data_IF_200752754545
#
_entry.id   IF_200752754545
#
_cell.length_a   1.000
_cell.length_b   1.000
_cell.length_c   1.000
_cell.angle_alpha   90.00
_cell.angle_beta   90.00
_cell.angle_gamma   90.00
#
_symmetry.space_group_name_H-M   'P 1'
#
loop_
_entity.id
_entity.type
_entity.pdbx_description
1 polymer ?
#
# COMPACT_ATOMS: atom_id res chain seq x y z
N UNK A 1 25.81 29.28 13.68
CA UNK A 1 25.02 28.26 12.97
C UNK A 1 23.83 27.89 13.54
N UNK A 2 22.87 28.44 12.69
CA UNK A 2 21.62 28.25 12.59
C UNK A 2 21.64 27.13 11.58
N UNK A 3 21.83 25.76 12.32
CA UNK A 3 21.05 24.51 11.94
C UNK A 3 19.38 24.90 11.85
N UNK A 4 19.20 24.50 10.03
CA UNK A 4 17.64 24.94 9.42
C UNK A 4 17.50 23.33 10.48
N UNK A 5 16.42 23.80 11.30
CA UNK A 5 15.81 22.25 11.12
C UNK A 5 14.36 22.32 10.74
N UNK A 6 14.99 21.25 9.15
CA UNK A 6 14.59 20.56 8.25
C UNK A 6 12.48 20.46 8.88
N UNK A 7 11.97 21.35 8.92
CA UNK A 7 10.41 21.13 8.92
C UNK A 7 10.26 19.61 8.04
N UNK A 8 10.14 18.82 8.73
CA UNK A 8 9.25 17.81 7.75
C UNK A 8 7.97 18.54 7.38
N UNK A 9 7.64 18.74 6.34
CA UNK A 9 6.38 18.32 5.24
C UNK A 9 5.95 17.42 4.89
N UNK A 10 4.60 17.75 5.31
CA UNK A 10 3.76 16.08 5.20
C UNK A 10 2.84 16.42 4.01
N UNK A 11 2.48 15.78 3.19
CA UNK A 11 1.02 16.13 2.14
C UNK A 11 0.06 14.96 3.24
N UNK A 12 -0.90 14.99 3.21
CA UNK A 12 -2.39 14.63 3.76
C UNK A 12 -2.77 13.44 2.67
N UNK A 13 -2.04 12.10 2.68
CA UNK A 13 -1.51 11.50 1.46
C UNK A 13 -2.45 9.63 2.09
N UNK A 14 -2.80 8.91 1.83
CA UNK A 14 -2.71 7.64 2.02
C UNK A 14 -1.94 6.34 1.34
N UNK A 15 -0.89 6.15 1.90
CA UNK A 15 -0.12 5.26 1.47
C UNK A 15 -0.45 3.97 2.06
N UNK A 16 0.02 2.59 1.19
CA UNK A 16 -0.09 1.36 1.65
C UNK A 16 1.29 1.22 2.56
N UNK A 17 1.16 0.11 3.60
CA UNK A 17 1.96 0.24 5.05
C UNK A 17 2.44 -1.73 4.73
N UNK A 18 3.76 -1.54 4.50
CA UNK A 18 4.18 -2.88 4.44
C UNK A 18 5.65 -2.77 5.20
N UNK A 19 6.20 -3.62 5.70
CA UNK A 19 7.25 -3.84 6.05
C UNK A 19 8.32 -4.49 4.77
N UNK A 20 9.58 -4.69 4.74
CA UNK A 20 10.57 -5.46 4.09
C UNK A 20 10.52 -7.25 4.59
N UNK A 21 10.04 -7.39 5.51
CA UNK A 21 9.44 -8.93 5.82
C UNK A 21 8.48 -9.30 5.03
N UNK A 22 6.91 -8.49 4.94
CA UNK A 22 6.31 -8.51 4.14
C UNK A 22 6.19 -8.66 2.91
N UNK A 23 7.34 -7.61 2.56
CA UNK A 23 7.85 -7.78 0.74
C UNK A 23 8.66 -9.15 0.40
N UNK A 24 9.53 -9.51 1.45
CA UNK A 24 10.16 -11.06 1.49
C UNK A 24 9.16 -12.35 1.31
N UNK A 25 8.27 -11.92 2.02
CA UNK A 25 7.07 -13.29 2.04
C UNK A 25 6.19 -13.23 1.03
N UNK A 26 5.99 -12.08 0.24
CA UNK A 26 5.23 -11.94 -0.88
C UNK A 26 5.97 -12.40 -2.07
N UNK A 27 7.04 -12.10 -2.21
CA UNK A 27 8.15 -12.84 -2.96
C UNK A 27 8.37 -14.49 -3.21
N UNK A 28 8.39 -14.70 -1.72
CA UNK A 28 8.58 -15.81 -1.55
C UNK A 28 7.11 -16.69 -1.60
N UNK A 29 5.80 -16.40 -1.53
CA UNK A 29 4.59 -16.78 -2.02
C UNK A 29 4.20 -17.02 -3.20
N UNK A 30 4.71 -16.05 -3.82
CA UNK A 30 4.77 -15.57 -5.26
C UNK A 30 5.75 -17.04 -5.99
N UNK A 31 6.78 -17.29 -5.88
CA UNK A 31 7.40 -18.36 -6.31
C UNK A 31 7.06 -19.72 -6.00
N UNK A 32 6.14 -19.82 -4.13
CA UNK A 32 6.11 -21.33 -3.92
C UNK A 32 4.49 -21.31 -4.83
N UNK A 33 3.69 -20.74 -5.32
CA UNK A 33 2.49 -20.77 -5.83
C UNK A 33 1.96 -19.87 -7.36
N UNK A 34 2.72 -19.14 -7.59
CA UNK A 34 2.99 -18.18 -8.83
C UNK A 34 3.37 -19.17 -9.93
N UNK A 35 2.83 -19.08 -11.52
CA UNK A 35 2.88 -19.52 -12.93
C UNK A 35 3.52 -18.41 -13.51
N UNK A 36 4.10 -18.83 -14.68
CA UNK A 36 4.90 -17.87 -15.36
C UNK A 36 3.88 -16.96 -15.95
N UNK A 37 4.24 -15.51 -15.84
CA UNK A 37 3.91 -14.30 -16.18
C UNK A 37 2.19 -14.07 -15.01
N UNK A 38 2.44 -14.09 -14.00
CA UNK A 38 1.21 -14.10 -12.87
C UNK A 38 2.44 -12.93 -12.40
N UNK A 39 1.05 -11.56 -11.69
CA UNK A 39 1.37 -10.93 -10.71
C UNK A 39 1.07 -10.84 -9.35
N UNK A 40 1.35 -11.20 -8.55
CA UNK A 40 1.28 -10.89 -6.90
C UNK A 40 1.30 -10.25 -6.45
N UNK A 41 -0.02 -9.24 -5.68
CA UNK A 41 -0.46 -7.79 -4.38
C UNK A 41 -0.78 -8.63 -3.83
N UNK A 42 -0.39 -7.95 -2.73
CA UNK A 42 -0.33 -8.04 -1.34
C UNK A 42 -1.59 -6.99 -0.94
N UNK A 43 -2.46 -7.50 -0.14
CA UNK A 43 -3.33 -6.67 0.46
C UNK A 43 -3.02 -6.19 1.77
N UNK A 44 -2.05 -5.52 1.71
CA UNK A 44 -1.30 -4.60 2.64
C UNK A 44 -2.75 -3.39 3.16
N UNK A 45 -2.20 -2.60 4.43
CA UNK A 45 -3.37 -1.62 5.01
C UNK A 45 -3.18 -0.67 4.64
N UNK A 46 -3.55 0.28 4.87
CA UNK A 46 -3.19 1.44 4.21
C UNK A 46 -3.27 2.70 5.53
N UNK A 47 -2.65 3.80 5.76
CA UNK A 47 -2.31 5.10 6.47
C UNK A 47 -2.03 6.05 5.96
N UNK A 48 -2.89 7.40 6.31
CA UNK A 48 -2.26 8.37 6.73
C UNK A 48 -0.85 9.04 7.11
N UNK A 49 -0.20 9.71 6.64
CA UNK A 49 1.19 10.05 6.86
C UNK A 49 0.89 10.76 8.51
N UNK A 50 -0.19 11.58 8.70
CA UNK A 50 -0.63 11.94 9.54
C UNK A 50 -0.31 10.99 10.54
N UNK A 51 -1.03 9.84 10.59
CA UNK A 51 -1.03 8.55 11.21
C UNK A 51 0.02 7.81 11.74
N UNK A 52 0.76 7.61 10.77
CA UNK A 52 2.57 7.31 11.03
C UNK A 52 3.40 8.28 11.82
N UNK A 53 3.03 9.69 11.55
CA UNK A 53 3.66 10.58 12.10
C UNK A 53 3.03 10.50 13.51
N UNK A 54 1.89 10.65 13.89
CA UNK A 54 1.53 10.65 14.90
C UNK A 54 2.11 9.04 16.14
N UNK A 55 2.18 7.89 15.59
CA UNK A 55 2.45 6.75 16.14
C UNK A 55 4.12 7.15 16.38
N UNK A 56 4.63 7.67 15.44
CA UNK A 56 6.26 7.63 15.88
C UNK A 56 6.58 8.84 16.81
N UNK A 57 5.62 9.72 17.07
CA UNK A 57 5.91 10.61 17.73
C UNK A 57 5.51 10.34 19.40
N UNK A 58 4.35 9.48 19.63
CA UNK A 58 3.77 8.58 20.72
C UNK A 58 4.91 7.64 20.84
N UNK A 59 5.62 6.90 20.18
CA UNK A 59 6.47 6.07 20.50
C UNK A 59 7.41 6.34 21.12
N UNK A 60 7.92 7.51 20.31
CA UNK A 60 9.22 8.45 20.85
C UNK A 60 9.15 9.10 21.80
N UNK A 61 7.78 9.80 21.88
CA UNK A 61 7.98 10.51 23.69
C UNK A 61 8.48 11.58 22.99
N UNK A 62 7.94 12.53 21.99
CA UNK A 62 8.95 13.75 21.22
C UNK A 62 7.47 14.26 20.47
N UNK A 63 7.10 15.38 21.15
CA UNK A 63 6.44 16.52 20.49
C UNK A 63 7.07 17.23 19.47
N UNK A 64 7.22 16.81 18.07
CA UNK A 64 7.63 17.18 17.00
C UNK A 64 6.73 17.90 16.60
N UNK A 65 6.77 19.28 15.89
CA UNK A 65 5.78 19.40 15.28
C UNK A 65 5.22 19.26 13.57
N UNK A 66 4.32 18.69 13.56
CA UNK A 66 3.81 18.49 12.30
C UNK A 66 3.17 19.48 11.56
N UNK A 67 3.52 20.08 10.46
CA UNK A 67 3.37 21.12 9.04
C UNK A 67 2.45 20.58 8.13
N UNK A 68 1.05 20.25 7.95
CA UNK A 68 0.76 19.96 6.97
C UNK A 68 0.84 21.07 5.60
N UNK A 69 1.02 20.48 4.52
CA UNK A 69 1.24 21.53 3.77
C UNK A 69 -0.05 21.38 2.41
N UNK A 70 -0.28 20.41 2.49
CA UNK A 70 -1.71 20.46 1.70
C UNK A 70 -1.31 19.37 0.67
N UNK A 71 -2.31 19.06 -0.62
CA UNK A 71 -1.87 18.15 -1.55
C UNK A 71 -1.40 19.45 -2.66
N UNK A 72 -0.34 18.64 -3.82
CA UNK A 72 0.02 20.03 -4.60
C UNK A 72 -0.60 19.76 -6.10
N UNK A 73 -0.24 20.26 -6.70
CA UNK A 73 -0.67 20.31 -8.11
C UNK A 73 -0.16 18.53 -8.80
N UNK A 74 -1.10 17.92 -9.66
CA UNK A 74 -1.17 16.60 -9.92
C UNK A 74 -0.89 15.16 -9.21
N UNK A 75 -0.81 15.57 -7.74
CA UNK A 75 -0.64 14.66 -6.88
C UNK A 75 -1.88 13.64 -6.13
N UNK A 76 -1.65 12.69 -6.59
CA UNK A 76 -3.19 11.82 -6.08
C UNK A 76 -3.43 11.49 -4.74
N UNK A 77 -4.46 11.86 -4.20
CA UNK A 77 -4.75 11.74 -3.01
C UNK A 77 -4.73 10.31 -2.08
N UNK A 78 -4.41 9.24 -3.26
CA UNK A 78 -4.68 7.71 -2.88
C UNK A 78 -3.50 6.80 -3.81
N UNK A 79 -3.01 5.82 -3.49
CA UNK A 79 -2.55 4.88 -4.03
C UNK A 79 -3.43 3.77 -4.91
N UNK A 80 -2.97 3.13 -5.68
CA UNK A 80 -3.82 2.41 -6.54
C UNK A 80 -2.94 1.24 -7.01
N UNK A 81 -2.93 0.19 -6.96
CA UNK A 81 -2.17 -1.56 -6.51
C UNK A 81 -2.43 -2.14 -7.62
N UNK A 82 -4.15 -1.78 -8.08
CA UNK A 82 -4.64 -3.19 -8.90
C UNK A 82 -5.62 -2.01 -9.59
N UNK A 83 -5.59 -2.40 -10.76
CA UNK A 83 -6.48 -1.57 -11.62
C UNK A 83 -8.18 -2.41 -11.87
N UNK A 84 -9.29 -1.80 -11.55
CA UNK A 84 -10.55 -2.56 -12.35
C UNK A 84 -10.61 -3.55 -13.10
N UNK A 85 -9.90 -3.32 -14.53
CA UNK A 85 -9.39 -4.16 -15.36
C UNK A 85 -8.83 -5.93 -14.98
N UNK A 86 -7.64 -5.35 -13.81
CA UNK A 86 -7.26 -6.74 -13.63
C UNK A 86 -7.99 -6.83 -12.34
N UNK A 87 -7.98 -6.09 -11.53
CA UNK A 87 -9.19 -7.08 -10.66
C UNK A 87 -10.30 -7.74 -11.14
N UNK A 88 -10.73 -7.51 -12.29
CA UNK A 88 -11.62 -8.70 -12.88
C UNK A 88 -10.87 -9.81 -13.09
N UNK A 89 -10.07 -9.81 -13.39
CA UNK A 89 -9.20 -11.53 -13.37
C UNK A 89 -8.63 -11.65 -11.96
N UNK A 90 -8.32 -10.96 -11.07
CA UNK A 90 -7.78 -11.77 -9.93
C UNK A 90 -8.45 -12.34 -8.97
N UNK A 91 -7.67 -13.41 -8.91
CA UNK A 91 -8.17 -14.45 -7.82
C UNK A 91 -7.50 -14.25 -6.37
N UNK A 92 -8.68 -14.24 -5.29
CA UNK A 92 -8.03 -14.07 -4.22
C UNK A 92 -7.99 -14.81 -3.50
N UNK A 93 -6.44 -15.03 -2.78
CA UNK A 93 -5.95 -16.12 -2.16
C UNK A 93 -5.36 -15.30 -0.81
N UNK A 94 -6.27 -15.27 0.21
CA UNK A 94 -6.74 -14.51 1.60
C UNK A 94 -5.63 -13.24 1.69
N UNK A 95 -4.29 -13.38 2.00
CA UNK A 95 -3.34 -12.34 1.99
C UNK A 95 -2.82 -11.55 0.68
N UNK A 96 -3.35 -11.87 -0.09
CA UNK A 96 -2.76 -11.60 -1.87
C UNK A 96 -3.88 -11.72 -2.88
N UNK A 97 -3.74 -10.69 -4.09
CA UNK A 97 -4.40 -11.10 -4.77
C UNK A 97 -3.52 -11.94 -5.87
N UNK A 98 -4.19 -12.88 -6.47
CA UNK A 98 -3.01 -13.28 -8.12
C UNK A 98 -3.77 -12.46 -9.02
N UNK A 99 -3.23 -12.41 -9.82
CA UNK A 99 -3.75 -11.74 -11.32
C UNK A 99 -2.61 -12.69 -12.77
N UNK A 100 -3.62 -13.52 -12.94
CA UNK A 100 -3.21 -14.00 -14.21
C UNK A 100 -2.58 -13.51 -15.30
N UNK A 101 -1.85 -13.72 -16.14
CA UNK A 101 -0.65 -13.46 -16.91
C UNK A 101 -2.38 -13.60 -18.24
N UNK A 102 -2.33 -12.37 -18.94
CA UNK A 102 -3.12 -12.16 -20.11
C UNK A 102 -2.76 -12.86 -20.74
N UNK A 103 -3.31 -14.17 -21.22
CA UNK A 103 -3.07 -15.44 -21.98
C UNK A 103 -4.02 -14.82 -23.46
N UNK A 104 -4.61 -14.04 -23.56
CA UNK A 104 -5.34 -13.79 -24.93
C UNK A 104 -4.30 -13.32 -26.12
N UNK A 105 -4.95 -14.27 -27.13
CA UNK A 105 -4.08 -13.75 -28.58
C UNK A 105 -4.16 -12.31 -29.09
N UNK A 106 -3.73 -11.90 -29.70
CA UNK A 106 -3.34 -10.58 -30.69
C UNK A 106 -4.62 -10.22 -31.10
N UNK A 107 -5.64 -11.37 -31.46
CA UNK A 107 -6.83 -11.09 -32.31
C UNK A 107 -7.74 -10.29 -31.74
N UNK A 108 -7.76 -8.80 -31.90
CA UNK A 108 -8.58 -8.29 -30.86
C UNK A 108 -9.67 -7.54 -31.38
N UNK A 109 -10.41 -8.82 -32.35
CA UNK A 109 -11.22 -8.63 -33.09
C UNK A 109 -12.57 -8.91 -32.61
N UNK A 110 -12.23 -9.93 -31.69
CA UNK A 110 -13.32 -10.62 -30.62
C UNK A 110 -13.84 -9.94 -29.45
N UNK A 111 -12.53 -8.42 -29.26
CA UNK A 111 -13.15 -7.96 -27.92
C UNK A 111 -13.95 -6.58 -27.99
N UNK A 112 -13.75 -6.18 -29.23
CA UNK A 112 -14.26 -4.79 -29.48
C UNK A 112 -15.32 -4.73 -29.59
N UNK A 113 -16.62 -5.69 -29.46
CA UNK A 113 -18.44 -5.93 -29.46
C UNK A 113 -18.72 -5.68 -28.50
N UNK A 114 -18.57 -6.25 -27.21
CA UNK A 114 -19.32 -6.50 -25.88
C UNK A 114 -18.44 -6.00 -24.90
N UNK A 115 -18.56 -4.79 -24.39
CA UNK A 115 -18.09 -4.39 -23.03
C UNK A 115 -18.68 -5.56 -21.84
N UNK A 116 -17.85 -5.81 -20.89
CA UNK A 116 -17.98 -6.63 -19.78
C UNK A 116 -19.14 -5.91 -18.60
N UNK A 117 -20.30 -5.69 -18.41
CA UNK A 117 -20.62 -5.11 -17.66
C UNK A 117 -20.06 -5.42 -15.95
N UNK A 118 -19.85 -6.87 -15.69
CA UNK A 118 -18.94 -6.99 -14.22
C UNK A 118 -17.54 -6.14 -14.32
N UNK A 119 -16.79 -5.86 -15.18
CA UNK A 119 -16.12 -4.81 -15.15
C UNK A 119 -16.45 -3.15 -14.40
N UNK A 120 -17.20 -2.93 -15.04
CA UNK A 120 -18.42 -1.69 -14.63
C UNK A 120 -18.48 -1.66 -13.26
N UNK A 121 -18.69 -2.93 -12.80
CA UNK A 121 -18.87 -2.84 -11.37
C UNK A 121 -17.98 -2.62 -10.24
N UNK A 122 -16.67 -3.43 -11.02
CA UNK A 122 -15.33 -3.94 -9.96
C UNK A 122 -14.70 -2.09 -10.00
N UNK A 123 -14.16 -1.97 -8.60
CA UNK A 123 -13.33 -0.88 -8.60
C UNK A 123 -11.96 -1.30 -8.65
N UNK A 124 -10.97 -0.17 -8.52
CA UNK A 124 -9.89 -0.56 -8.20
C UNK A 124 -9.52 -0.50 -6.92
N UNK A 125 -8.26 -1.96 -6.56
CA UNK A 125 -7.99 -1.73 -5.66
C UNK A 125 -6.70 -0.82 -4.85
N UNK A 126 -7.46 -0.07 -4.17
CA UNK A 126 -6.69 1.29 -3.51
C UNK A 126 -6.72 1.48 -2.43
N UNK A 127 -5.65 2.75 -1.92
CA UNK A 127 -5.15 2.36 -0.34
C UNK A 127 -6.18 3.15 0.66
N UNK A 128 -8.07 3.52 -0.13
CA UNK A 128 -8.76 4.01 -0.13
C UNK A 128 -9.89 2.77 0.80
N UNK A 129 -10.04 1.33 -0.11
CA UNK A 129 -10.85 0.36 -0.13
C UNK A 129 -10.39 -0.72 1.00
N UNK A 130 -8.96 -0.53 1.32
CA UNK A 130 -8.37 -1.99 2.18
C UNK A 130 -8.15 -0.79 3.94
N UNK A 131 -8.07 -2.22 4.55
CA UNK A 131 -7.79 -1.90 5.77
C UNK A 131 -7.14 -1.02 5.94
N UNK A 132 -7.69 0.10 6.87
CA UNK A 132 -6.75 1.25 7.25
C UNK A 132 -6.35 1.28 8.76
N UNK A 133 -5.12 1.41 9.23
CA UNK A 133 -4.26 1.83 10.16
C UNK A 133 -4.86 2.92 11.14
N UNK A 134 -5.22 2.45 12.29
CA UNK A 134 -5.53 3.90 12.98
C UNK A 134 -4.12 4.26 13.95
N UNK A 135 -3.72 5.11 15.11
CA UNK A 135 -2.43 5.26 15.54
C UNK A 135 -1.88 4.20 16.45
N UNK A 136 -2.65 3.07 17.27
CA UNK A 136 -2.42 1.87 17.95
C UNK A 136 -2.04 0.93 17.00
N UNK A 137 -2.74 0.34 15.87
CA UNK A 137 -2.66 -0.33 15.15
C UNK A 137 -1.40 -0.16 14.03
N UNK A 138 -0.68 1.02 13.88
CA UNK A 138 0.57 1.91 13.14
C UNK A 138 1.67 1.65 14.34
N UNK A 139 1.34 1.69 15.33
CA UNK A 139 3.18 1.54 16.53
C UNK A 139 3.04 0.19 16.62
N UNK A 140 2.01 -0.73 16.56
CA UNK A 140 2.26 -2.46 16.62
C UNK A 140 2.69 -2.39 14.99
N UNK A 141 2.43 -1.95 14.01
CA UNK A 141 3.45 -2.57 12.50
C UNK A 141 4.45 -1.70 13.33
N UNK A 142 4.72 -0.56 14.08
CA UNK A 142 6.38 0.02 13.59
C UNK A 142 7.01 -0.61 14.97
N UNK A 143 6.69 -1.40 15.97
CA UNK A 143 7.21 -2.45 16.66
C UNK A 143 7.81 -3.60 16.41
N UNK A 144 7.11 -3.90 15.15
CA UNK A 144 7.78 -4.96 14.19
C UNK A 144 9.37 -4.99 13.71
N UNK A 145 9.85 -3.43 13.54
CA UNK A 145 10.97 -2.91 12.48
C UNK A 145 12.22 -3.00 14.13
N UNK A 146 13.24 -4.27 13.64
CA UNK A 146 14.23 -3.99 14.24
C UNK A 146 14.80 -2.72 14.33
N UNK A 147 14.88 -1.93 13.66
CA UNK A 147 15.49 -0.57 14.11
C UNK A 147 14.54 0.42 15.20
N UNK A 148 13.12 0.43 15.25
CA UNK A 148 12.54 0.73 16.29
C UNK A 148 12.69 0.28 17.51
N UNK A 149 12.43 -1.29 17.14
CA UNK A 149 12.78 -1.77 18.65
C UNK A 149 14.26 -1.27 19.27
N UNK A 150 15.29 -1.50 18.73
CA UNK A 150 16.43 -1.01 19.15
C UNK A 150 16.16 0.15 19.93
N UNK A 151 16.24 1.70 18.90
CA UNK A 151 15.93 2.64 19.56
C UNK A 151 15.00 3.06 20.56
N UNK A 152 14.18 1.92 20.57
CA UNK A 152 13.69 2.44 22.13
C UNK A 152 13.84 1.44 23.38
N UNK A 153 15.10 0.37 23.17
CA UNK A 153 15.64 -0.25 23.84
C UNK A 153 14.90 -1.47 24.56
N UNK A 154 13.68 -2.22 23.69
CA UNK A 154 12.90 -2.88 23.39
C UNK A 154 13.39 -4.61 23.43
N UNK A 155 14.11 -5.28 23.83
CA UNK A 155 14.05 -6.17 23.47
C UNK A 155 13.36 -7.81 23.37
#
# INVERSE_FOLDING_TARGET
HLLSRRQRQMCIRDRFMMTLDDAVDLVVYAFEHGRNGDLFVQKAPAATLVTLATALKELYGKDTPVKIIGTRHGEKLYETLVTREEMARAEDMDNYYRIPCDSRDLNYDKFFVEGSEVVSQIEDYHSHNTHRLDVEEMKQLLLKLDIVREDLNLN
#
